data_IF_319944623709
#
_entry.id   IF_319944623709
#
_cell.length_a   1.000
_cell.length_b   1.000
_cell.length_c   1.000
_cell.angle_alpha   90.00
_cell.angle_beta   90.00
_cell.angle_gamma   90.00
#
_symmetry.space_group_name_H-M   'P 1'
#
loop_
_entity.id
_entity.type
_entity.pdbx_description
1 polymer ?
#
# COMPACT_ATOMS: atom_id res chain seq x y z
N UNK A 1 -3.68 -10.47 -0.46
CA UNK A 1 -4.62 -10.30 0.69
C UNK A 1 -5.58 -9.84 -0.25
N UNK A 2 -6.88 -10.37 0.31
CA UNK A 2 -8.20 -10.27 -0.25
C UNK A 2 -9.19 -10.26 1.06
N UNK A 3 -9.10 -9.32 1.96
CA UNK A 3 -9.67 -9.73 2.98
C UNK A 3 -10.17 -8.70 4.14
N UNK A 4 -9.58 -7.29 3.62
CA UNK A 4 -10.74 -5.91 4.17
C UNK A 4 -10.51 -4.81 2.84
N UNK A 5 -10.91 -5.39 1.58
CA UNK A 5 -11.67 -4.43 0.56
C UNK A 5 -9.90 -3.65 0.06
N UNK A 6 -9.16 -4.54 0.47
CA UNK A 6 -7.55 -3.60 -0.18
C UNK A 6 -6.99 -5.11 -0.40
N UNK A 7 -6.50 -4.61 -1.85
CA UNK A 7 -5.32 -5.46 -2.80
C UNK A 7 -4.09 -4.65 -2.05
N UNK A 8 -2.71 -5.54 -2.24
CA UNK A 8 -1.77 -5.18 -1.89
C UNK A 8 -0.99 -5.63 -3.04
N UNK A 9 -0.07 -4.81 -3.81
CA UNK A 9 1.14 -5.15 -4.32
C UNK A 9 2.37 -4.13 -3.40
N UNK A 10 3.56 -5.25 -3.90
CA UNK A 10 4.59 -5.51 -3.21
C UNK A 10 5.53 -5.90 -3.95
N UNK A 11 6.81 -4.78 -4.19
CA UNK A 11 7.87 -4.87 -5.16
C UNK A 11 9.06 -4.62 -4.25
N UNK A 12 9.88 -5.73 -5.07
CA UNK A 12 11.24 -5.90 -4.82
C UNK A 12 12.05 -5.06 -6.12
N UNK A 13 12.56 -3.44 -4.80
CA UNK A 13 14.14 -2.74 -6.32
C UNK A 13 15.16 -2.89 -5.68
N UNK A 14 16.00 -3.48 -6.53
CA UNK A 14 17.48 -4.33 -5.61
C UNK A 14 18.10 -3.51 -4.55
N UNK A 15 18.29 -1.76 -4.95
CA UNK A 15 19.10 -1.16 -3.81
C UNK A 15 18.03 0.03 -3.16
N UNK A 16 16.89 -0.17 -3.64
CA UNK A 16 16.00 0.98 -2.93
C UNK A 16 14.75 -0.02 -2.32
N UNK A 17 15.12 -1.03 -2.36
CA UNK A 17 14.33 -1.92 -0.87
C UNK A 17 13.26 -1.78 -1.89
N UNK A 18 11.70 -2.00 -0.75
CA UNK A 18 10.65 -2.73 -1.27
C UNK A 18 9.57 -1.60 -1.60
N UNK A 19 8.87 -1.84 -2.25
CA UNK A 19 7.12 -0.68 -1.94
C UNK A 19 6.43 -1.29 -1.90
N UNK A 20 5.70 -1.23 -0.98
CA UNK A 20 4.39 -1.42 -1.12
C UNK A 20 3.35 -0.79 -1.38
N UNK A 21 2.58 -1.10 -1.73
CA UNK A 21 1.32 -0.05 -2.58
C UNK A 21 -0.05 -1.18 -1.92
N UNK A 22 -1.07 -0.23 -1.73
CA UNK A 22 -2.32 -0.18 -1.31
C UNK A 22 -3.54 0.34 -2.09
N UNK A 23 -4.47 -0.94 -2.78
CA UNK A 23 -5.30 -0.19 -3.76
C UNK A 23 -6.72 -0.83 -3.17
N UNK A 24 -7.58 -0.02 -3.16
CA UNK A 24 -8.94 -0.49 -2.78
C UNK A 24 -9.94 -1.65 -3.67
N UNK A 25 -9.58 -2.84 -2.99
CA UNK A 25 -10.10 -3.73 -4.23
C UNK A 25 -11.74 -3.59 -4.40
N UNK A 26 -11.33 -3.39 -6.38
CA UNK A 26 -12.48 -3.85 -7.03
C UNK A 26 -12.32 -2.27 -8.16
N UNK A 27 -10.96 -1.85 -7.33
CA UNK A 27 -11.03 -0.60 -8.14
C UNK A 27 -9.37 -1.29 -9.06
N UNK A 28 -9.29 -0.75 -10.51
CA UNK A 28 -8.47 -0.68 -11.06
C UNK A 28 -7.04 -0.69 -10.16
N UNK A 29 -5.70 -1.21 -10.72
CA UNK A 29 -4.59 -0.53 -10.33
C UNK A 29 -4.20 0.28 -10.71
N UNK A 30 -4.36 1.35 -10.24
CA UNK A 30 -4.29 2.70 -11.52
C UNK A 30 -3.27 3.41 -10.37
N UNK A 31 -2.42 4.17 -10.38
CA UNK A 31 -1.78 5.07 -9.84
C UNK A 31 -2.75 5.72 -8.82
N UNK A 32 -3.78 5.74 -9.44
CA UNK A 32 -4.82 7.70 -8.72
C UNK A 32 -5.18 6.46 -8.00
N UNK A 33 -5.70 5.44 -8.03
CA UNK A 33 -6.28 4.54 -6.81
C UNK A 33 -5.66 4.23 -5.69
N UNK A 34 -4.35 4.40 -5.74
CA UNK A 34 -3.62 3.88 -4.58
C UNK A 34 -4.19 4.69 -3.22
N UNK A 35 -4.33 4.19 -2.16
CA UNK A 35 -4.65 4.24 -1.37
C UNK A 35 -3.79 4.39 0.20
N UNK A 36 -2.67 4.08 -0.06
CA UNK A 36 -1.28 3.94 0.77
C UNK A 36 0.12 3.53 -0.28
N UNK A 37 1.00 4.26 0.53
CA UNK A 37 2.34 3.73 -0.46
C UNK A 37 3.63 3.73 0.97
N UNK A 38 4.19 2.71 0.86
CA UNK A 38 5.68 3.29 1.38
C UNK A 38 6.79 2.17 0.71
N UNK A 39 8.01 2.93 1.29
CA UNK A 39 9.00 2.62 0.67
C UNK A 39 10.20 2.20 2.10
N UNK A 40 10.15 0.92 2.32
CA UNK A 40 11.72 0.27 3.23
C UNK A 40 12.39 -0.75 2.99
N UNK A 41 13.51 -0.62 4.17
CA UNK A 41 14.82 -1.57 3.59
C UNK A 41 14.07 -2.96 3.73
N UNK A 42 12.45 -3.11 4.27
CA UNK A 42 12.14 -4.84 4.81
C UNK A 42 10.80 -4.76 3.89
N UNK A 43 10.31 -6.15 3.23
CA UNK A 43 8.91 -6.00 2.56
C UNK A 43 7.66 -5.65 4.10
N UNK A 44 8.08 -6.67 5.27
CA UNK A 44 7.25 -6.14 6.52
C UNK A 44 7.06 -4.48 6.60
N UNK A 45 8.28 -3.78 7.13
CA UNK A 45 8.08 -2.44 7.16
C UNK A 45 7.48 -1.45 6.17
N UNK A 46 7.92 -1.78 4.73
CA UNK A 46 7.23 -1.02 4.14
C UNK A 46 5.58 -1.70 3.79
N UNK A 47 5.38 -2.91 4.27
CA UNK A 47 3.87 -3.13 4.09
C UNK A 47 3.37 -2.54 5.14
N UNK A 48 3.57 -2.36 6.18
CA UNK A 48 3.02 -1.24 7.56
C UNK A 48 3.41 -0.13 7.70
N UNK A 49 4.16 0.56 6.86
CA UNK A 49 3.89 2.00 6.35
C UNK A 49 3.10 2.22 5.65
N UNK A 50 3.02 1.35 4.13
CA UNK A 50 1.97 1.78 2.81
C UNK A 50 0.41 1.27 3.82
N UNK A 51 0.13 0.58 5.03
CA UNK A 51 -0.89 0.31 5.27
C UNK A 51 -1.53 1.69 6.72
N UNK A 52 -0.32 2.32 7.38
CA UNK A 52 -0.86 3.02 7.92
C UNK A 52 -1.24 4.20 7.31
N UNK A 53 -0.74 4.96 5.96
CA UNK A 53 -0.81 5.66 5.08
C UNK A 53 -2.17 5.80 4.87
N UNK A 54 -2.48 3.96 4.07
CA UNK A 54 -4.10 4.25 4.15
C UNK A 54 -5.37 4.61 5.12
N UNK A 55 -4.82 3.70 6.18
CA UNK A 55 -5.57 3.74 7.16
C UNK A 55 -5.92 5.60 7.45
N UNK A 56 -4.63 6.30 7.61
CA UNK A 56 -5.67 7.58 7.89
C UNK A 56 -5.74 8.67 6.73
N UNK A 57 -5.42 7.77 5.12
CA UNK A 57 -6.36 8.51 4.44
C UNK A 57 -7.81 8.09 4.31
N UNK A 58 -7.95 7.11 4.75
CA UNK A 58 -9.46 7.13 4.91
C UNK A 58 -10.35 7.91 6.12
N UNK A 59 -9.37 7.56 7.18
CA UNK A 59 -9.55 8.32 8.46
C UNK A 59 -10.86 10.06 8.25
N UNK A 60 -9.38 10.39 7.56
CA UNK A 60 -9.84 11.71 6.43
C UNK A 60 -11.19 11.95 5.91
N UNK A 61 -11.50 11.00 4.97
CA UNK A 61 -12.43 11.04 3.98
C UNK A 61 -13.62 10.76 4.70
N UNK A 62 -13.89 10.10 6.08
CA UNK A 62 -15.19 10.12 6.66
C UNK A 62 -15.85 11.19 7.59
#
# INVERSE_FOLDING_TARGET
>A
MHRQGYDLQLTQYDEQGWRATFYTTGMEHSPTSATGTGWECTPWHATQRAAWEALKKAATSG
#
